data_IF_811572554319
#
_entry.id   IF_811572554319
#
_cell.length_a   1.000
_cell.length_b   1.000
_cell.length_c   1.000
_cell.angle_alpha   90.00
_cell.angle_beta   90.00
_cell.angle_gamma   90.00
#
_symmetry.space_group_name_H-M   'P 1'
#
loop_
_entity.id
_entity.type
_entity.pdbx_description
1 polymer ?
#
# COMPACT_ATOMS: atom_id res chain seq x y z
N UNK A 1 61.74 -0.05 42.53
CA UNK A 1 62.98 0.62 41.66
C UNK A 1 62.23 1.76 40.96
N UNK A 2 61.93 2.82 41.60
CA UNK A 2 61.95 4.70 41.02
C UNK A 2 63.47 4.97 41.09
N UNK A 3 63.79 5.85 40.58
CA UNK A 3 63.58 6.90 39.98
C UNK A 3 63.92 7.84 38.48
N UNK A 4 63.48 8.89 38.01
CA UNK A 4 63.75 10.00 37.74
C UNK A 4 63.50 10.72 36.33
N UNK A 5 62.56 11.12 36.34
CA UNK A 5 62.17 13.35 36.40
C UNK A 5 63.11 13.55 35.24
N UNK A 6 62.68 14.42 34.04
CA UNK A 6 63.42 15.55 33.91
C UNK A 6 61.89 16.59 33.26
N UNK A 7 62.13 17.57 33.78
CA UNK A 7 61.42 18.85 33.44
C UNK A 7 61.84 19.50 31.73
N UNK A 8 61.12 20.34 31.59
CA UNK A 8 61.35 21.85 30.50
C UNK A 8 60.39 22.09 29.79
N UNK A 9 59.76 23.45 29.67
CA UNK A 9 59.98 24.45 29.62
C UNK A 9 58.71 25.17 29.07
N UNK A 10 57.95 25.91 29.52
CA UNK A 10 56.99 26.70 28.72
C UNK A 10 57.19 27.55 28.01
N UNK A 11 56.13 27.94 26.76
CA UNK A 11 56.10 28.88 26.27
C UNK A 11 54.50 29.30 25.70
N UNK A 12 54.11 29.98 27.00
CA UNK A 12 53.11 31.06 26.70
C UNK A 12 53.02 31.94 25.19
N UNK A 13 52.21 31.38 24.46
CA UNK A 13 51.61 32.61 23.17
C UNK A 13 50.27 32.75 23.40
N UNK A 14 50.39 34.16 23.05
CA UNK A 14 49.11 34.91 23.73
C UNK A 14 47.85 34.86 22.60
N UNK A 15 46.22 35.02 23.36
CA UNK A 15 45.18 35.40 22.40
C UNK A 15 45.04 36.54 21.83
N UNK A 16 44.63 37.25 20.85
CA UNK A 16 44.02 38.06 21.05
C UNK A 16 42.64 38.23 21.46
N UNK A 17 42.29 39.27 21.98
CA UNK A 17 40.67 39.76 22.34
C UNK A 17 40.47 40.09 21.17
N UNK A 18 38.98 40.17 20.37
CA UNK A 18 38.04 40.33 19.60
C UNK A 18 36.86 40.90 20.32
N UNK A 19 36.84 42.52 20.37
CA UNK A 19 35.75 43.00 20.39
C UNK A 19 34.98 42.56 20.31
N UNK A 20 33.73 42.88 21.24
CA UNK A 20 32.19 43.19 21.44
C UNK A 20 31.72 44.47 20.21
N UNK A 21 31.00 43.87 19.16
CA UNK A 21 30.04 44.69 19.16
C UNK A 21 28.78 44.28 18.62
N UNK A 22 27.70 44.97 19.39
CA UNK A 22 26.31 44.20 19.35
C UNK A 22 25.67 44.92 17.86
N UNK A 23 25.29 44.59 17.10
CA UNK A 23 24.05 45.08 16.16
C UNK A 23 22.99 43.76 16.10
N UNK A 24 22.05 44.45 16.80
CA UNK A 24 21.09 43.14 16.35
C UNK A 24 19.90 43.49 14.93
N UNK A 25 20.15 42.33 14.13
CA UNK A 25 19.52 42.55 13.20
C UNK A 25 18.48 41.17 12.80
N UNK A 26 17.24 41.47 13.18
CA UNK A 26 16.07 40.26 13.25
C UNK A 26 16.07 39.92 11.15
N UNK A 27 16.39 38.96 10.53
CA UNK A 27 15.99 38.43 9.76
C UNK A 27 14.66 37.86 9.22
N UNK A 28 13.41 38.47 9.16
CA UNK A 28 12.27 37.91 8.90
C UNK A 28 12.38 37.65 7.12
N UNK A 29 12.24 36.05 7.42
CA UNK A 29 13.11 35.22 6.65
C UNK A 29 11.39 35.63 5.09
N UNK A 30 10.88 36.56 4.57
CA UNK A 30 10.47 36.42 3.37
C UNK A 30 10.32 35.21 2.89
N UNK A 31 9.37 34.25 3.16
CA UNK A 31 9.13 32.97 2.51
C UNK A 31 8.72 33.96 0.87
N UNK A 32 9.63 33.53 0.08
CA UNK A 32 9.90 33.74 -1.37
C UNK A 32 8.39 32.50 -1.80
N UNK A 33 7.19 33.26 -2.43
CA UNK A 33 5.81 32.73 -3.27
C UNK A 33 6.90 31.75 -4.36
N UNK A 34 6.47 30.15 -4.28
CA UNK A 34 6.94 29.26 -5.09
C UNK A 34 7.07 29.62 -6.46
N UNK A 35 7.67 29.65 -7.44
CA UNK A 35 7.42 29.58 -8.45
C UNK A 35 6.18 28.92 -9.18
N UNK A 36 5.36 29.99 -10.11
CA UNK A 36 4.52 29.54 -10.96
C UNK A 36 4.86 28.01 -11.24
N UNK A 37 3.81 26.80 -11.07
CA UNK A 37 3.28 25.89 -10.91
C UNK A 37 3.58 25.29 -12.19
N UNK A 38 4.50 24.56 -12.16
CA UNK A 38 5.16 23.51 -13.59
C UNK A 38 3.31 22.77 -14.23
N UNK A 39 2.43 23.20 -14.32
CA UNK A 39 1.21 23.34 -14.67
C UNK A 39 1.01 22.85 -16.19
N UNK A 40 1.67 23.38 -16.95
CA UNK A 40 1.95 23.28 -18.15
C UNK A 40 2.69 22.16 -19.15
N UNK A 41 2.72 21.20 -18.18
CA UNK A 41 3.73 19.96 -19.16
C UNK A 41 2.84 18.78 -18.34
N UNK A 42 1.93 18.55 -17.75
CA UNK A 42 0.59 17.29 -17.91
C UNK A 42 -1.01 17.66 -17.84
N UNK A 43 -1.02 17.57 -19.14
CA UNK A 43 -2.75 17.62 -19.26
C UNK A 43 -3.53 17.18 -18.86
N UNK A 44 -3.31 16.16 -18.16
CA UNK A 44 -4.22 15.62 -17.37
C UNK A 44 -3.88 14.92 -15.71
N UNK A 45 -4.57 15.24 -14.78
CA UNK A 45 -3.69 15.05 -13.45
C UNK A 45 -4.97 13.91 -12.94
N UNK A 46 -5.63 12.98 -13.36
CA UNK A 46 -6.21 12.47 -12.76
C UNK A 46 -5.49 10.77 -13.07
N UNK A 47 -5.45 9.89 -11.89
CA UNK A 47 -4.79 8.67 -12.10
C UNK A 47 -4.74 7.84 -13.46
N UNK A 48 -4.23 7.17 -13.89
CA UNK A 48 -4.36 6.61 -15.48
C UNK A 48 -5.97 5.81 -15.64
N UNK A 49 -6.67 5.43 -14.25
CA UNK A 49 -8.15 4.63 -14.43
C UNK A 49 -8.90 5.50 -14.18
N UNK A 50 -9.06 6.68 -14.22
CA UNK A 50 -10.05 7.73 -13.83
C UNK A 50 -10.14 8.54 -14.73
N UNK A 51 -9.14 8.51 -16.43
CA UNK A 51 -9.16 9.39 -17.69
C UNK A 51 -9.76 8.39 -18.40
N UNK A 52 -10.20 9.05 -19.45
CA UNK A 52 -10.18 8.17 -20.82
C UNK A 52 -9.61 7.34 -20.85
N UNK A 53 -9.58 5.85 -20.93
CA UNK A 53 -8.85 5.17 -21.66
C UNK A 53 -9.02 5.56 -23.11
N UNK A 54 -7.67 5.72 -23.99
CA UNK A 54 -7.80 5.86 -25.19
C UNK A 54 -7.06 4.67 -25.95
N UNK A 55 -7.32 3.71 -26.87
CA UNK A 55 -7.05 2.79 -27.87
C UNK A 55 -5.33 2.63 -27.73
N UNK A 56 -5.00 3.35 -27.59
CA UNK A 56 -3.39 4.13 -28.21
C UNK A 56 -2.77 4.20 -26.41
N UNK A 57 -3.35 3.61 -25.23
CA UNK A 57 -2.93 2.96 -24.16
C UNK A 57 -2.65 1.87 -23.72
N UNK A 58 -2.82 0.69 -24.94
CA UNK A 58 -2.40 -0.37 -24.98
C UNK A 58 -1.71 -1.05 -25.93
N UNK A 59 -0.70 -1.73 -25.31
CA UNK A 59 0.00 -2.82 -26.30
C UNK A 59 -0.65 -3.70 -26.77
N UNK A 60 -0.17 -4.33 -28.32
CA UNK A 60 -0.51 -5.50 -28.41
C UNK A 60 -0.69 -6.66 -27.71
N UNK A 61 -1.50 -7.20 -27.98
CA UNK A 61 -2.12 -8.56 -27.47
C UNK A 61 -1.26 -9.73 -27.21
N UNK A 62 -0.38 -9.95 -25.49
CA UNK A 62 0.68 -11.12 -25.65
C UNK A 62 0.29 -12.34 -25.87
N UNK A 63 -1.29 -12.95 -25.38
CA UNK A 63 -1.81 -14.12 -25.87
C UNK A 63 -1.93 -14.82 -24.39
N UNK A 64 -1.41 -14.12 -23.13
CA UNK A 64 -1.74 -15.22 -22.40
C UNK A 64 -2.78 -14.38 -21.12
N UNK A 65 -3.39 -15.15 -20.62
CA UNK A 65 -4.99 -15.17 -19.72
C UNK A 65 -4.21 -14.99 -18.48
N UNK A 66 -4.41 -14.26 -17.85
CA UNK A 66 -4.59 -14.17 -16.41
C UNK A 66 -5.95 -13.67 -15.65
N UNK A 67 -5.90 -14.99 -14.36
CA UNK A 67 -7.04 -14.73 -13.62
C UNK A 67 -6.72 -13.98 -12.35
N UNK A 68 -7.18 -12.79 -12.36
CA UNK A 68 -7.55 -11.65 -11.65
C UNK A 68 -8.49 -12.15 -10.13
N UNK A 69 -8.00 -11.65 -8.86
CA UNK A 69 -9.63 -11.55 -7.68
C UNK A 69 -9.22 -10.27 -7.24
N UNK A 70 -10.03 -9.61 -6.67
CA UNK A 70 -10.24 -8.72 -6.05
C UNK A 70 -10.47 -7.42 -6.60
N UNK A 71 -10.29 -7.27 -7.79
CA UNK A 71 -10.44 -6.29 -8.78
C UNK A 71 -11.53 -4.76 -8.41
N UNK A 72 -12.30 -5.04 -7.46
CA UNK A 72 -13.23 -4.30 -7.15
C UNK A 72 -12.82 -3.37 -6.30
N UNK A 73 -11.55 -3.20 -5.71
CA UNK A 73 -10.64 -2.57 -4.35
C UNK A 73 -9.84 -1.39 -5.68
N UNK A 74 -9.31 -0.29 -4.89
CA UNK A 74 -8.38 0.52 -5.74
C UNK A 74 -7.06 -0.33 -6.24
N UNK A 75 -6.34 -0.92 -5.92
CA UNK A 75 -5.39 -1.87 -6.25
C UNK A 75 -5.52 -2.58 -7.65
N UNK A 76 -6.76 -3.45 -7.01
CA UNK A 76 -7.30 -4.44 -8.10
C UNK A 76 -7.56 -3.85 -9.29
N UNK A 77 -8.60 -2.93 -9.14
CA UNK A 77 -8.74 -1.88 -10.44
C UNK A 77 -7.79 -1.31 -11.89
N UNK A 78 -6.86 -1.03 -10.87
CA UNK A 78 -5.52 0.00 -11.37
C UNK A 78 -4.78 -1.36 -12.08
N UNK A 79 -4.52 -2.26 -11.28
CA UNK A 79 -3.61 -3.50 -12.08
C UNK A 79 -4.29 -4.20 -13.02
N UNK A 80 -5.53 -4.37 -13.05
CA UNK A 80 -6.31 -5.02 -13.94
C UNK A 80 -6.31 -3.96 -15.25
N UNK A 81 -6.62 -2.72 -15.02
CA UNK A 81 -6.24 -1.83 -16.55
C UNK A 81 -4.71 -1.83 -16.85
N UNK A 82 -3.84 -1.44 -15.90
CA UNK A 82 -2.17 -1.72 -16.33
C UNK A 82 -1.96 -3.28 -17.21
N UNK A 83 -2.32 -4.43 -16.45
CA UNK A 83 -2.14 -5.42 -17.16
C UNK A 83 -2.79 -5.49 -18.53
N UNK A 84 -4.11 -5.21 -18.42
CA UNK A 84 -4.71 -4.89 -20.30
C UNK A 84 -3.95 -3.41 -21.04
N UNK A 85 -3.24 -2.87 -20.25
CA UNK A 85 -1.67 -1.71 -20.96
C UNK A 85 -1.05 -2.34 -21.71
N UNK A 86 -0.11 -3.17 -20.90
CA UNK A 86 0.74 -4.03 -21.12
C UNK A 86 0.69 -5.28 -22.03
N UNK A 87 -0.80 -5.15 -22.30
CA UNK A 87 -0.97 -6.90 -23.42
C UNK A 87 -1.79 -7.98 -22.88
N UNK A 88 -2.31 -8.49 -21.62
CA UNK A 88 -2.43 -9.44 -21.26
C UNK A 88 -3.79 -9.47 -21.94
N UNK A 89 -4.67 -10.54 -21.86
CA UNK A 89 -6.14 -10.74 -21.53
C UNK A 89 -6.15 -10.64 -19.99
N UNK A 90 -7.47 -10.28 -19.48
CA UNK A 90 -7.95 -10.51 -17.99
C UNK A 90 -8.92 -11.00 -17.94
N UNK A 91 -8.85 -12.31 -17.30
CA UNK A 91 -10.32 -12.78 -16.93
C UNK A 91 -10.36 -12.43 -14.83
N UNK A 92 -11.86 -11.35 -14.25
CA UNK A 92 -11.68 -11.13 -13.22
C UNK A 92 -12.82 -12.27 -12.42
N UNK A 93 -12.23 -12.83 -11.19
CA UNK A 93 -13.20 -13.42 -10.54
C UNK A 93 -13.56 -12.65 -9.35
N UNK A 94 -14.61 -12.74 -9.37
CA UNK A 94 -15.62 -11.62 -8.13
C UNK A 94 -16.76 -11.57 -7.95
N UNK A 95 -16.91 -11.13 -6.48
CA UNK A 95 -19.11 -11.45 -6.33
C UNK A 95 -19.86 -10.50 -7.16
N UNK A 96 -19.52 -9.30 -7.29
CA UNK A 96 -20.19 -8.00 -7.77
C UNK A 96 -19.47 -7.70 -9.15
N UNK A 97 -20.22 -6.84 -9.62
CA UNK A 97 -19.55 -5.82 -10.85
C UNK A 97 -18.36 -5.35 -10.12
N UNK A 98 -17.35 -5.20 -11.01
CA UNK A 98 -15.96 -4.29 -11.17
C UNK A 98 -16.30 -3.06 -12.13
N UNK A 99 -17.30 -2.62 -12.49
CA UNK A 99 -17.18 -1.60 -12.96
C UNK A 99 -15.92 -1.56 -14.14
N UNK A 100 -15.27 -2.61 -14.53
CA UNK A 100 -14.37 -2.02 -15.42
C UNK A 100 -14.56 -2.06 -16.87
N UNK A 101 -15.47 -3.02 -17.63
CA UNK A 101 -15.66 -2.95 -19.09
C UNK A 101 -16.58 -1.74 -19.29
N UNK A 102 -17.10 -1.15 -18.00
CA UNK A 102 -17.01 0.41 -18.90
C UNK A 102 -16.21 1.37 -19.06
N UNK A 103 -15.33 1.32 -18.50
CA UNK A 103 -13.63 2.03 -18.54
C UNK A 103 -12.99 1.59 -20.18
N UNK A 104 -13.30 0.59 -20.68
CA UNK A 104 -12.19 -0.09 -21.85
C UNK A 104 -12.95 0.60 -22.96
N UNK A 105 -12.16 0.84 -23.66
CA UNK A 105 -12.25 1.01 -25.51
C UNK A 105 -12.94 -0.09 -25.85
N UNK A 106 -13.87 -0.02 -27.55
CA UNK A 106 -15.20 -1.34 -27.60
C UNK A 106 -13.31 -1.92 -28.13
N UNK A 107 -12.48 -1.79 -28.14
CA UNK A 107 -11.17 -2.49 -29.41
C UNK A 107 -10.89 -3.37 -27.93
N UNK A 108 -10.24 -2.98 -27.12
CA UNK A 108 -9.71 -3.48 -25.69
C UNK A 108 -10.71 -4.60 -25.56
N UNK A 109 -12.35 -4.19 -24.75
CA UNK A 109 -13.13 -4.74 -24.46
C UNK A 109 -13.45 -6.48 -24.49
N UNK A 110 -12.66 -7.17 -25.74
CA UNK A 110 -12.69 -8.47 -25.53
C UNK A 110 -11.76 -9.43 -25.36
N UNK A 111 -10.56 -8.31 -24.66
CA UNK A 111 -9.72 -9.14 -24.08
C UNK A 111 -9.90 -9.16 -21.90
N UNK A 112 -11.07 -8.67 -21.92
CA UNK A 112 -11.56 -8.08 -20.59
C UNK A 112 -13.05 -9.44 -20.31
N UNK A 113 -12.59 -10.08 -19.51
CA UNK A 113 -13.56 -11.18 -19.01
C UNK A 113 -13.91 -10.88 -17.48
N UNK A 114 -15.18 -10.88 -17.07
CA UNK A 114 -15.64 -11.20 -15.74
C UNK A 114 -16.45 -12.24 -15.47
N UNK A 115 -16.14 -12.93 -14.52
CA UNK A 115 -16.47 -13.96 -14.28
C UNK A 115 -17.64 -13.41 -12.65
N UNK A 116 -18.51 -14.46 -12.48
CA UNK A 116 -19.32 -13.84 -11.07
C UNK A 116 -19.01 -15.17 -10.29
N UNK A 117 -18.67 -14.84 -9.12
CA UNK A 117 -18.25 -15.97 -7.98
C UNK A 117 -17.42 -15.50 -6.85
N UNK A 118 -17.47 -16.24 -5.79
CA UNK A 118 -17.07 -16.28 -4.91
C UNK A 118 -15.62 -17.65 -4.44
N UNK A 119 -14.41 -16.79 -4.53
CA UNK A 119 -13.71 -17.49 -4.80
C UNK A 119 -13.16 -18.72 -3.34
N UNK A 120 -13.95 -18.74 -2.55
CA UNK A 120 -14.54 -20.14 -1.68
C UNK A 120 -15.69 -21.26 -2.15
N UNK A 121 -15.92 -20.90 -3.46
CA UNK A 121 -16.77 -21.66 -4.34
C UNK A 121 -15.52 -22.34 -5.05
N UNK A 122 -15.62 -23.67 -5.44
CA UNK A 122 -14.50 -24.61 -6.04
C UNK A 122 -15.32 -24.75 -7.52
N UNK A 123 -16.24 -25.24 -7.70
CA UNK A 123 -17.00 -25.10 -8.66
C UNK A 123 -16.65 -24.04 -9.79
N UNK A 124 -17.18 -22.88 -8.74
CA UNK A 124 -16.64 -21.50 -9.69
C UNK A 124 -15.52 -21.19 -9.91
N UNK A 125 -14.58 -21.15 -9.33
CA UNK A 125 -13.61 -21.07 -9.26
C UNK A 125 -12.55 -22.43 -10.36
N UNK A 126 -12.82 -23.42 -10.54
CA UNK A 126 -12.47 -24.66 -11.22
C UNK A 126 -13.03 -23.76 -12.72
N UNK A 127 -14.15 -23.64 -12.95
CA UNK A 127 -14.35 -22.81 -14.18
C UNK A 127 -13.74 -21.63 -14.75
N UNK A 128 -13.78 -20.76 -13.38
CA UNK A 128 -12.95 -19.32 -14.05
C UNK A 128 -11.26 -19.82 -14.46
N UNK A 129 -10.93 -20.61 -13.63
CA UNK A 129 -9.44 -20.98 -14.15
C UNK A 129 -9.40 -21.74 -15.75
N UNK A 130 -10.49 -22.07 -16.36
CA UNK A 130 -10.16 -23.00 -17.01
C UNK A 130 -9.72 -21.93 -18.01
N UNK A 131 -8.55 -22.45 -19.23
CA UNK A 131 -7.68 -21.51 -19.70
C UNK A 131 -7.00 -20.49 -19.82
N UNK A 132 -6.51 -20.46 -18.38
CA UNK A 132 -5.70 -19.57 -17.48
C UNK A 132 -4.12 -19.95 -17.38
N UNK A 133 -3.14 -19.25 -18.18
CA UNK A 133 -2.04 -18.93 -17.85
C UNK A 133 -1.12 -18.76 -16.45
N UNK A 134 -1.98 -17.80 -15.75
CA UNK A 134 -1.49 -17.45 -14.57
C UNK A 134 -2.38 -16.52 -13.84
N UNK A 135 -2.34 -16.64 -12.34
CA UNK A 135 -3.25 -16.13 -11.41
C UNK A 135 -2.76 -14.79 -10.77
N UNK A 136 -3.29 -13.83 -10.22
CA UNK A 136 -2.72 -12.57 -9.53
C UNK A 136 -4.00 -13.01 -8.59
N UNK A 137 -3.61 -13.20 -7.73
CA UNK A 137 -4.56 -13.35 -6.47
C UNK A 137 -4.72 -12.09 -5.26
N UNK A 138 -5.33 -11.23 -5.43
CA UNK A 138 -5.84 -10.29 -4.47
C UNK A 138 -6.91 -10.27 -3.65
N UNK A 139 -8.19 -10.86 -3.88
CA UNK A 139 -8.95 -10.92 -3.11
C UNK A 139 -8.79 -11.43 -1.63
N UNK A 140 -9.51 -10.69 -1.02
CA UNK A 140 -9.31 -10.78 0.65
C UNK A 140 -10.72 -10.23 1.47
N UNK A 141 -10.68 -10.73 2.69
CA UNK A 141 -11.76 -9.74 3.57
C UNK A 141 -10.70 -8.80 4.31
N UNK A 142 -10.92 -7.47 3.83
CA UNK A 142 -10.10 -6.52 4.83
C UNK A 142 -10.43 -5.49 5.99
N UNK A 143 -11.35 -6.23 6.33
CA UNK A 143 -12.61 -5.18 7.32
C UNK A 143 -11.22 -5.52 8.54
N UNK A 144 -10.71 -4.61 9.26
CA UNK A 144 -10.14 -4.26 10.66
C UNK A 144 -11.13 -4.98 11.63
N UNK A 145 -12.19 -5.18 11.45
CA UNK A 145 -13.35 -6.22 12.60
C UNK A 145 -14.28 -6.88 11.38
N UNK A 146 -14.73 -7.84 12.39
CA UNK A 146 -14.99 -9.54 12.15
C UNK A 146 -14.90 -10.54 12.81
N UNK A 147 -15.80 -11.57 12.47
CA UNK A 147 -15.50 -13.39 13.47
C UNK A 147 -14.56 -13.74 12.35
N UNK A 148 -13.49 -14.47 13.63
CA UNK A 148 -12.37 -15.10 13.04
C UNK A 148 -12.35 -16.51 11.64
N UNK A 149 -13.90 -16.50 11.91
CA UNK A 149 -14.31 -17.93 10.91
C UNK A 149 -14.36 -17.41 9.92
N UNK A 150 -15.30 -16.22 9.69
CA UNK A 150 -14.99 -15.30 8.22
C UNK A 150 -13.60 -15.34 7.35
N UNK A 151 -12.67 -14.68 8.58
CA UNK A 151 -11.50 -14.37 7.70
C UNK A 151 -10.45 -15.77 7.50
N UNK A 152 -11.24 -16.84 8.25
CA UNK A 152 -10.30 -18.39 8.16
C UNK A 152 -11.29 -18.80 6.73
N UNK A 153 -12.61 -18.81 6.63
CA UNK A 153 -12.72 -19.23 5.14
C UNK A 153 -12.68 -18.92 4.11
N UNK A 154 -12.38 -16.91 4.15
CA UNK A 154 -12.70 -16.31 2.77
C UNK A 154 -11.22 -16.42 2.71
N UNK A 155 -10.22 -16.09 3.56
CA UNK A 155 -8.82 -15.45 3.20
C UNK A 155 -7.82 -16.65 2.96
N UNK A 156 -8.13 -17.84 4.02
CA UNK A 156 -7.27 -19.08 4.02
C UNK A 156 -7.95 -20.20 3.34
N UNK A 157 -9.04 -20.39 3.43
CA UNK A 157 -9.92 -21.49 2.72
C UNK A 157 -10.01 -20.90 1.14
N UNK A 158 -10.60 -19.51 0.74
CA UNK A 158 -10.51 -19.02 -0.37
C UNK A 158 -9.17 -19.28 -1.17
N UNK A 159 -7.98 -19.11 -0.42
CA UNK A 159 -6.49 -19.26 -1.31
C UNK A 159 -6.36 -20.30 -1.38
N UNK A 160 -6.48 -21.22 -0.56
CA UNK A 160 -6.49 -23.01 -0.58
C UNK A 160 -7.18 -23.67 -2.01
N UNK A 161 -8.26 -23.08 -2.25
CA UNK A 161 -9.04 -23.28 -3.34
C UNK A 161 -8.52 -22.84 -4.74
N UNK A 162 -7.78 -21.28 -4.15
CA UNK A 162 -7.56 -21.16 -5.69
C UNK A 162 -6.21 -21.91 -5.85
N UNK A 163 -5.26 -21.95 -5.31
CA UNK A 163 -4.54 -22.74 -5.18
C UNK A 163 -4.08 -24.51 -5.53
N UNK A 164 -5.26 -25.21 -5.17
CA UNK A 164 -5.61 -26.14 -6.02
C UNK A 164 -6.13 -25.94 -6.93
N UNK A 165 -6.97 -24.99 -7.98
CA UNK A 165 -7.48 -24.94 -9.19
C UNK A 165 -6.32 -24.95 -9.66
N UNK A 166 -5.15 -23.64 -9.70
CA UNK A 166 -4.49 -23.35 -10.64
C UNK A 166 -3.37 -24.58 -10.86
N UNK A 167 -3.25 -25.42 -9.86
CA UNK A 167 -2.61 -27.11 -9.82
C UNK A 167 -3.17 -27.66 -10.94
N UNK A 168 -4.70 -27.51 -10.40
CA UNK A 168 -5.42 -29.14 -11.57
C UNK A 168 -5.34 -28.15 -12.94
N UNK A 169 -5.78 -26.92 -13.05
CA UNK A 169 -5.14 -26.76 -14.49
C UNK A 169 -3.95 -26.10 -15.11
N UNK A 170 -2.85 -26.67 -14.25
CA UNK A 170 -1.59 -26.32 -14.75
C UNK A 170 -1.17 -25.02 -14.83
N UNK A 171 -1.78 -24.17 -14.16
CA UNK A 171 -1.27 -22.71 -14.21
C UNK A 171 0.17 -22.40 -13.93
N UNK A 172 0.69 -21.76 -14.59
CA UNK A 172 2.49 -22.18 -14.10
C UNK A 172 2.58 -20.27 -13.33
N UNK A 173 2.08 -19.12 -13.16
CA UNK A 173 2.24 -18.51 -12.19
C UNK A 173 1.44 -18.11 -11.79
N UNK A 174 1.81 -18.21 -10.27
CA UNK A 174 0.81 -17.43 -9.38
C UNK A 174 1.14 -16.48 -8.10
N UNK A 175 0.56 -14.77 -8.68
CA UNK A 175 1.07 -13.86 -7.52
C UNK A 175 -0.08 -14.00 -6.77
N UNK A 176 0.82 -13.68 -5.02
CA UNK A 176 -0.17 -13.55 -4.35
C UNK A 176 -0.01 -12.27 -3.86
N UNK A 177 -1.22 -11.03 -3.32
CA UNK A 177 -1.05 -9.77 -2.82
C UNK A 177 -1.18 -10.03 -1.37
N UNK A 178 -0.24 -9.69 -0.43
CA UNK A 178 -0.23 -9.78 0.73
C UNK A 178 -0.05 -8.77 1.19
N UNK A 179 0.09 -8.28 2.51
CA UNK A 179 0.18 -6.78 3.75
C UNK A 179 1.60 -6.90 4.26
N UNK A 180 2.27 -6.30 4.51
CA UNK A 180 3.58 -5.96 5.79
C UNK A 180 2.82 -6.34 6.82
N UNK A 181 1.68 -6.35 7.21
CA UNK A 181 1.11 -6.52 8.69
C UNK A 181 1.47 -8.02 8.91
N UNK A 182 1.52 -9.11 7.99
CA UNK A 182 2.05 -10.72 8.21
C UNK A 182 3.26 -10.42 9.04
N UNK A 183 4.14 -9.78 9.20
CA UNK A 183 5.09 -9.73 9.53
C UNK A 183 5.65 -8.85 10.63
N UNK A 184 4.51 -8.08 11.22
CA UNK A 184 4.60 -7.08 12.06
C UNK A 184 4.00 -7.26 12.94
N UNK A 185 4.87 -7.05 14.43
CA UNK A 185 4.22 -7.39 15.64
C UNK A 185 4.03 -6.33 16.71
N UNK A 186 3.60 -5.29 16.08
CA UNK A 186 3.42 -3.31 16.98
C UNK A 186 4.82 -3.16 17.21
N UNK A 187 6.17 -3.58 16.55
CA UNK A 187 6.92 -2.59 16.66
C UNK A 187 7.10 -1.63 15.87
N UNK A 188 8.36 -0.72 15.68
CA UNK A 188 9.06 -0.13 14.65
C UNK A 188 9.23 -0.98 13.50
N UNK A 189 9.55 -0.80 12.52
CA UNK A 189 9.81 -1.11 11.11
C UNK A 189 11.00 -0.31 10.57
N UNK A 190 12.44 -0.57 10.81
CA UNK A 190 12.98 0.57 9.98
C UNK A 190 13.56 -0.20 9.30
N UNK A 191 14.28 0.13 7.89
CA UNK A 191 14.62 -0.31 7.08
C UNK A 191 15.28 -1.76 6.61
N UNK A 192 13.60 -2.58 7.46
CA UNK A 192 14.05 -4.25 7.15
C UNK A 192 13.12 -4.35 5.90
N UNK A 193 14.15 -5.94 5.81
CA UNK A 193 13.37 -6.28 4.67
C UNK A 193 11.82 -6.91 4.84
N UNK A 194 11.25 -8.01 4.09
CA UNK A 194 9.85 -8.13 3.79
C UNK A 194 9.49 -9.36 5.25
N UNK A 195 10.29 -9.58 6.14
CA UNK A 195 10.19 -10.32 7.36
C UNK A 195 10.12 -11.65 7.03
N UNK A 196 9.73 -12.84 8.14
CA UNK A 196 8.56 -13.95 8.16
C UNK A 196 7.19 -13.66 7.70
N UNK A 197 6.41 -13.75 7.74
CA UNK A 197 5.17 -14.03 7.90
C UNK A 197 4.65 -15.31 8.85
N UNK A 198 3.89 -14.59 10.16
CA UNK A 198 3.81 -15.14 11.41
C UNK A 198 2.48 -14.99 12.00
N UNK A 199 1.66 -15.71 11.62
CA UNK A 199 0.11 -16.00 11.93
C UNK A 199 -0.17 -15.78 13.84
N UNK A 200 1.02 -16.58 14.43
CA UNK A 200 1.10 -16.19 15.70
C UNK A 200 1.68 -14.85 16.36
N UNK A 201 1.58 -14.14 15.79
CA UNK A 201 2.53 -12.72 15.82
C UNK A 201 1.56 -11.46 15.31
N UNK A 202 1.10 -12.23 14.08
CA UNK A 202 0.35 -11.04 13.38
C UNK A 202 -0.77 -10.57 13.70
N UNK A 203 -0.86 -9.35 14.34
CA UNK A 203 -2.37 -8.35 15.31
C UNK A 203 -3.14 -8.29 14.56
N UNK A 204 -4.29 -9.00 15.26
CA UNK A 204 -5.79 -8.71 14.58
C UNK A 204 -6.04 -9.96 13.33
N UNK A 205 -7.34 -10.50 13.48
CA UNK A 205 -7.78 -11.67 12.22
C UNK A 205 -7.56 -11.30 10.96
N UNK A 206 -7.27 -9.81 10.44
CA UNK A 206 -7.09 -9.44 9.18
C UNK A 206 -5.64 -9.98 8.77
N UNK A 207 -4.34 -9.47 9.94
CA UNK A 207 -3.13 -9.62 9.81
C UNK A 207 -2.37 -11.09 9.64
N UNK A 208 -3.48 -11.86 10.75
CA UNK A 208 -2.97 -13.40 11.25
C UNK A 208 -3.52 -14.24 10.00
N UNK A 209 -4.93 -13.57 9.22
CA UNK A 209 -5.76 -14.89 8.12
C UNK A 209 -4.80 -14.35 6.97
N UNK A 210 -4.50 -13.10 6.10
CA UNK A 210 -3.17 -12.70 5.40
C UNK A 210 -1.80 -13.37 5.61
N UNK A 211 -1.00 -13.76 6.79
CA UNK A 211 -0.05 -14.26 6.88
C UNK A 211 -0.26 -15.75 6.74
N UNK A 212 -1.35 -16.51 7.13
CA UNK A 212 -1.57 -17.55 7.36
C UNK A 212 -1.82 -17.88 5.70
N UNK A 213 -2.21 -17.45 4.93
CA UNK A 213 -2.44 -17.34 3.61
C UNK A 213 -1.69 -17.26 2.69
N UNK A 214 0.20 -16.51 3.09
CA UNK A 214 0.84 -16.49 2.43
C UNK A 214 1.48 -17.20 2.23
N UNK A 215 1.75 -17.82 4.12
CA UNK A 215 2.34 -19.05 4.15
C UNK A 215 2.22 -20.24 3.10
N UNK A 216 0.69 -20.82 2.18
CA UNK A 216 0.15 -21.53 1.80
C UNK A 216 1.05 -21.22 0.55
N UNK A 217 0.82 -19.98 0.09
CA UNK A 217 0.95 -19.87 -1.05
C UNK A 217 2.78 -19.95 -1.21
N UNK A 218 3.44 -19.63 -0.33
CA UNK A 218 4.98 -19.56 -0.59
C UNK A 218 5.23 -21.19 -0.73
N UNK A 219 4.66 -22.24 0.47
CA UNK A 219 4.76 -23.73 0.81
C UNK A 219 4.32 -24.59 -0.83
N UNK A 220 3.41 -23.72 -1.44
CA UNK A 220 2.97 -23.86 -2.61
C UNK A 220 4.17 -23.86 -3.85
N UNK A 221 5.59 -23.10 -3.46
CA UNK A 221 6.35 -22.90 -4.52
C UNK A 221 6.71 -24.13 -4.91
N UNK A 222 7.05 -24.85 -6.17
CA UNK A 222 8.12 -25.92 -6.89
C UNK A 222 7.00 -26.80 -7.04
N UNK A 223 5.46 -27.00 -6.48
CA UNK A 223 4.27 -28.04 -6.74
C UNK A 223 4.54 -28.60 -8.26
N UNK A 224 4.71 -29.45 -8.48
CA UNK A 224 4.52 -30.35 -9.79
C UNK A 224 3.15 -30.13 -10.35
N UNK A 225 3.04 -29.89 -11.88
CA UNK A 225 1.64 -29.63 -12.36
C UNK A 225 1.52 -30.66 -13.58
N UNK A 226 0.25 -31.01 -13.57
CA UNK A 226 -0.01 -32.12 -14.60
C UNK A 226 0.41 -32.13 -15.97
N UNK A 227 0.50 -31.07 -16.61
CA UNK A 227 0.73 -30.43 -17.62
C UNK A 227 2.35 -30.71 -17.77
N UNK A 228 3.33 -30.70 -16.60
CA UNK A 228 4.64 -30.85 -16.70
C UNK A 228 5.11 -29.58 -16.11
N UNK A 229 6.87 -29.53 -15.41
CA UNK A 229 7.11 -28.32 -15.24
C UNK A 229 6.48 -28.30 -13.60
N UNK A 230 6.57 -27.04 -13.18
CA UNK A 230 5.80 -26.55 -11.72
C UNK A 230 5.83 -25.56 -11.91
N UNK A 231 4.38 -25.26 -10.53
CA UNK A 231 4.06 -23.89 -10.07
C UNK A 231 4.88 -22.84 -9.11
N UNK A 232 5.46 -21.71 -9.99
CA UNK A 232 6.18 -20.47 -9.06
C UNK A 232 5.09 -20.13 -8.78
N UNK A 233 5.09 -19.61 -7.08
CA UNK A 233 4.68 -18.67 -6.38
C UNK A 233 4.80 -17.87 -5.97
N UNK A 234 4.69 -16.70 -5.46
CA UNK A 234 5.26 -15.29 -4.44
C UNK A 234 4.49 -14.75 -4.45
N UNK A 235 4.94 -13.71 -3.08
CA UNK A 235 3.73 -12.37 -2.43
C UNK A 235 4.50 -11.23 -2.89
N UNK A 236 3.31 -10.45 -3.17
CA UNK A 236 4.02 -8.61 -2.96
C UNK A 236 2.99 -8.17 -2.01
N UNK A 237 3.60 -7.90 -0.66
CA UNK A 237 3.06 -6.46 0.11
C UNK A 237 3.22 -5.14 0.13
N UNK A 238 2.35 -4.46 -0.46
CA UNK A 238 2.01 -3.27 -1.18
C UNK A 238 1.83 -2.56 0.56
N UNK A 239 2.54 -1.07 0.81
CA UNK A 239 2.79 -1.01 2.24
C UNK A 239 1.81 0.78 2.08
N UNK A 240 0.67 0.81 2.59
CA UNK A 240 -0.22 2.22 2.71
C UNK A 240 -0.56 2.52 0.91
N UNK A 241 -1.02 1.93 0.35
CA UNK A 241 -1.45 2.93 -0.86
C UNK A 241 -2.49 3.59 -0.63
N UNK A 242 -2.17 4.79 -2.05
CA UNK A 242 -3.04 5.93 -1.44
C UNK A 242 -3.06 6.77 -2.80
N UNK A 243 -4.05 7.33 -3.50
CA UNK A 243 -4.28 7.70 -4.61
C UNK A 243 -5.66 8.81 -4.64
N UNK A 244 -6.07 9.03 -6.23
CA UNK A 244 -7.21 9.64 -6.45
C UNK A 244 -8.15 8.47 -6.30
N UNK A 245 -9.46 8.61 -5.71
CA UNK A 245 -10.36 7.88 -5.35
C UNK A 245 -10.28 6.30 -4.59
N UNK A 246 -9.25 7.08 -4.00
CA UNK A 246 -8.49 6.48 -2.57
C UNK A 246 -9.80 6.52 -1.48
N UNK A 247 -11.45 5.79 -0.67
CA UNK A 247 -12.02 5.97 -0.03
C UNK A 247 -11.89 5.25 1.19
N UNK A 248 -10.89 5.23 1.71
CA UNK A 248 -10.58 4.55 3.09
C UNK A 248 -10.06 4.91 3.79
N UNK A 249 -8.52 5.49 2.67
CA UNK A 249 -7.57 6.30 4.05
C UNK A 249 -7.47 7.56 3.40
N UNK A 250 -7.41 8.29 1.63
CA UNK A 250 -7.41 9.65 1.54
C UNK A 250 -8.93 10.23 2.09
N UNK A 251 -9.74 9.74 1.54
CA UNK A 251 -10.98 10.85 1.51
C UNK A 251 -11.31 10.59 3.31
N UNK A 252 -11.16 9.97 4.22
CA UNK A 252 -11.59 9.58 5.37
C UNK A 252 -10.44 10.99 6.07
N UNK A 253 -9.44 10.72 5.46
CA UNK A 253 -8.43 12.13 6.13
C UNK A 253 -8.56 13.48 5.58
N UNK A 254 -9.26 13.67 4.36
CA UNK A 254 -9.78 14.94 4.11
C UNK A 254 -10.94 15.62 4.87
N UNK A 255 -12.08 14.60 4.91
CA UNK A 255 -13.60 15.04 5.24
C UNK A 255 -13.39 14.93 6.97
N UNK A 256 -12.25 14.32 8.10
CA UNK A 256 -11.66 14.58 9.03
C UNK A 256 -10.84 15.86 9.11
N UNK A 257 -10.47 16.57 8.65
CA UNK A 257 -9.49 17.59 8.54
C UNK A 257 -10.15 18.41 8.03
N UNK A 258 -10.91 18.52 7.23
CA UNK A 258 -11.96 19.65 6.65
C UNK A 258 -12.82 19.84 7.98
N UNK A 259 -13.18 18.99 8.87
CA UNK A 259 -14.17 18.92 9.63
C UNK A 259 -13.04 19.99 11.10
N UNK A 260 -12.48 19.54 11.15
CA UNK A 260 -10.76 19.95 12.48
C UNK A 260 -11.28 19.10 13.17
N UNK A 261 -11.33 17.58 13.35
CA UNK A 261 -11.42 16.28 13.81
C UNK A 261 -10.06 15.29 13.48
N UNK A 262 -8.88 15.72 12.91
CA UNK A 262 -8.02 14.76 12.19
C UNK A 262 -7.18 15.08 13.58
N UNK A 263 -6.54 14.44 14.48
CA UNK A 263 -5.13 14.56 15.36
C UNK A 263 -4.30 13.86 14.94
N UNK A 264 -3.12 14.05 15.21
CA UNK A 264 -1.59 13.74 15.05
C UNK A 264 -1.16 13.21 16.25
N UNK A 265 -0.93 11.95 15.96
CA UNK A 265 -0.41 10.91 17.70
C UNK A 265 0.70 11.13 17.34
N UNK A 266 1.03 11.39 18.96
CA UNK A 266 2.47 12.05 19.23
C UNK A 266 3.03 13.01 18.80
N UNK A 267 2.87 13.68 17.75
CA UNK A 267 3.20 14.83 17.05
C UNK A 267 3.14 14.52 15.73
N UNK A 268 2.53 12.93 15.16
CA UNK A 268 3.14 12.50 13.62
C UNK A 268 4.71 12.60 13.40
N UNK A 269 5.63 12.23 14.19
CA UNK A 269 7.20 11.70 14.24
C UNK A 269 7.06 10.51 13.21
N UNK A 270 6.65 9.72 13.83
CA UNK A 270 6.88 8.23 13.20
C UNK A 270 6.70 8.50 11.68
N UNK A 271 8.05 7.38 10.80
CA UNK A 271 8.44 7.71 9.46
C UNK A 271 7.69 6.81 8.92
N UNK A 272 6.81 6.74 7.91
CA UNK A 272 6.37 5.83 7.12
C UNK A 272 6.44 5.98 5.97
N UNK A 273 6.83 4.65 5.47
CA UNK A 273 6.85 4.54 3.31
C UNK A 273 5.37 3.73 2.63
N UNK A 274 5.23 4.55 1.91
CA UNK A 274 3.68 4.28 1.12
C UNK A 274 3.94 4.19 -0.06
N UNK A 275 3.21 3.89 -0.52
CA UNK A 275 2.78 3.58 -2.18
C UNK A 275 1.75 3.95 -2.89
N UNK A 276 2.27 5.10 -3.70
CA UNK A 276 1.02 5.65 -4.92
C UNK A 276 0.47 4.63 -5.73
N UNK A 277 -0.70 4.82 -6.02
CA UNK A 277 -1.48 3.71 -6.68
C UNK A 277 -1.58 3.37 -7.64
N UNK A 278 -0.54 3.98 -8.57
CA UNK A 278 -0.45 3.95 -9.89
C UNK A 278 1.59 3.06 -10.09
N UNK A 279 2.29 2.86 -8.96
CA UNK A 279 3.23 2.68 -9.07
C UNK A 279 3.26 1.45 -8.31
N UNK A 280 2.24 0.85 -7.10
CA UNK A 280 1.65 -0.19 -6.86
C UNK A 280 1.03 -0.90 -7.97
N UNK A 281 0.48 -0.86 -8.66
CA UNK A 281 0.06 -1.45 -10.24
C UNK A 281 0.71 -1.50 -10.92
N UNK A 282 1.92 -1.01 -11.45
CA UNK A 282 3.09 -0.95 -12.39
C UNK A 282 4.13 -2.31 -11.39
N UNK A 283 3.97 -1.89 -10.01
CA UNK A 283 4.75 -3.32 -9.29
C UNK A 283 4.41 -4.57 -9.16
N UNK A 284 2.92 -4.72 -9.29
CA UNK A 284 2.01 -5.71 -9.14
C UNK A 284 2.75 -6.71 -10.76
N UNK A 285 2.15 -5.64 -11.57
CA UNK A 285 2.56 -6.44 -12.96
C UNK A 285 4.07 -6.18 -13.68
N UNK A 286 4.89 -5.90 -12.55
CA UNK A 286 6.24 -6.20 -12.81
C UNK A 286 6.80 -7.76 -12.07
N UNK A 287 5.85 -7.36 -10.47
CA UNK A 287 5.84 -8.94 -10.20
C UNK A 287 5.20 -10.23 -10.56
N UNK A 288 4.52 -9.98 -11.26
CA UNK A 288 3.30 -11.28 -12.07
C UNK A 288 4.71 -11.59 -12.95
N UNK A 289 5.16 -10.66 -13.98
CA UNK A 289 6.52 -10.97 -14.79
C UNK A 289 7.62 -11.52 -14.36
N UNK A 290 8.23 -11.46 -13.10
CA UNK A 290 9.46 -11.80 -13.04
C UNK A 290 8.95 -12.33 -11.88
N UNK A 291 7.79 -12.98 -11.24
CA UNK A 291 7.98 -14.11 -10.55
C UNK A 291 9.00 -15.15 -10.19
N UNK A 292 9.20 -15.71 -11.24
CA UNK A 292 10.28 -16.53 -11.58
C UNK A 292 11.72 -16.04 -10.51
N UNK A 293 12.31 -14.54 -10.33
CA UNK A 293 13.01 -13.99 -9.77
C UNK A 293 13.60 -13.84 -8.51
N UNK A 294 12.12 -13.93 -7.71
CA UNK A 294 11.72 -14.59 -6.23
C UNK A 294 10.69 -15.27 -6.04
N UNK A 295 10.99 -16.07 -6.44
CA UNK A 295 9.80 -17.57 -6.59
C UNK A 295 9.79 -18.32 -5.01
N UNK A 296 9.24 -18.62 -4.21
CA UNK A 296 8.94 -19.06 -2.90
C UNK A 296 9.21 -17.70 -2.03
N UNK A 297 9.47 -16.65 -2.52
CA UNK A 297 9.57 -15.46 -1.37
C UNK A 297 8.39 -14.22 -1.63
N UNK A 298 8.35 -13.57 -0.37
CA UNK A 298 7.55 -12.39 -0.40
C UNK A 298 8.64 -10.82 -0.49
N UNK A 299 8.05 -10.05 -1.26
CA UNK A 299 8.48 -8.41 -1.08
C UNK A 299 8.01 -8.06 -0.94
N UNK A 300 8.13 -6.57 0.18
CA UNK A 300 7.65 -5.29 0.59
C UNK A 300 7.78 -4.36 -0.99
N UNK A 301 6.69 -3.55 -1.64
CA UNK A 301 6.96 -2.79 -2.21
C UNK A 301 6.18 -1.69 -1.25
N UNK A 302 6.78 -0.51 -1.83
CA UNK A 302 6.87 1.11 -1.53
C UNK A 302 7.41 2.06 -2.17
N UNK A 303 7.25 3.22 -2.30
CA UNK A 303 7.65 4.06 -3.12
C UNK A 303 9.31 4.26 -2.27
N UNK A 304 9.58 4.09 -1.23
CA UNK A 304 11.06 4.51 -1.21
C UNK A 304 11.58 5.55 -0.30
N UNK A 305 10.50 6.37 -0.88
CA UNK A 305 10.27 7.99 0.20
C UNK A 305 9.56 8.25 1.45
N UNK A 306 10.05 7.45 2.53
CA UNK A 306 9.61 7.80 3.32
C UNK A 306 9.36 9.07 4.06
N UNK A 307 8.24 9.36 4.75
CA UNK A 307 7.94 10.86 5.04
C UNK A 307 7.57 10.29 6.65
N UNK A 308 7.68 11.58 7.50
CA UNK A 308 6.67 11.28 8.87
C UNK A 308 5.06 11.42 8.37
N UNK A 309 4.56 11.31 9.62
CA UNK A 309 3.45 10.56 9.35
C UNK A 309 2.77 12.47 9.36
N UNK A 310 3.05 13.41 10.05
CA UNK A 310 2.67 14.98 9.68
C UNK A 310 3.02 15.69 8.41
N UNK A 311 3.63 15.21 7.69
CA UNK A 311 4.12 15.60 6.40
C UNK A 311 3.54 15.20 5.45
N UNK A 312 3.28 13.46 5.51
CA UNK A 312 2.16 12.57 4.68
C UNK A 312 0.75 13.44 4.89
N UNK A 313 0.25 13.74 5.95
CA UNK A 313 -0.96 14.04 6.25
C UNK A 313 -1.23 15.45 6.10
N UNK A 314 -0.20 16.17 5.88
CA UNK A 314 -0.07 17.57 5.44
C UNK A 314 -0.12 18.13 4.28
N UNK A 315 0.58 16.63 3.44
CA UNK A 315 0.35 16.91 2.00
C UNK A 315 -0.56 16.65 1.39
N UNK A 316 -1.57 16.03 2.10
CA UNK A 316 -2.54 15.50 1.50
C UNK A 316 -3.52 16.72 1.56
N UNK A 317 -3.58 17.21 2.71
CA UNK A 317 -4.09 18.05 3.38
C UNK A 317 -4.06 19.53 1.93
N UNK A 318 -2.70 19.76 2.05
CA UNK A 318 -2.17 21.14 1.39
C UNK A 318 -2.53 20.77 0.18
N UNK A 319 -2.13 20.05 -0.80
CA UNK A 319 -2.59 19.36 -1.91
C UNK A 319 -4.39 19.81 -2.21
N UNK A 320 -5.14 19.56 -1.74
CA UNK A 320 -6.26 19.80 -1.61
C UNK A 320 -7.34 20.96 -1.30
N UNK A 321 -6.32 21.37 -0.36
CA UNK A 321 -6.43 22.82 0.14
C UNK A 321 -7.41 23.04 1.43
N UNK A 322 -7.32 21.98 2.31
CA UNK A 322 -7.75 21.71 3.81
C UNK A 322 -7.27 21.75 4.77
N UNK A 323 -7.54 22.38 5.76
CA UNK A 323 -6.66 22.52 6.86
C UNK A 323 -5.54 21.42 7.62
N UNK A 324 -4.64 21.61 7.80
CA UNK A 324 -3.51 20.42 8.05
C UNK A 324 -4.03 20.20 9.91
N UNK A 325 -3.61 19.05 10.42
CA UNK A 325 -4.24 19.14 11.32
C UNK A 325 -2.85 19.61 12.83
N UNK A 326 -4.04 20.26 13.46
CA UNK A 326 -3.39 21.26 14.33
C UNK A 326 -3.31 20.74 15.86
N UNK A 327 -3.69 19.81 16.18
CA UNK A 327 -3.90 19.32 17.27
C UNK A 327 -3.43 17.59 17.21
N UNK A 328 -2.11 17.55 18.59
CA UNK A 328 -1.57 16.12 18.53
C UNK A 328 -1.97 15.88 19.98
N UNK A 329 -2.29 14.18 19.56
CA UNK A 329 -3.08 13.38 20.88
C UNK A 329 -1.67 12.40 21.77
N UNK A 330 -1.22 11.92 22.88
CA UNK A 330 -0.22 11.07 22.76
C UNK A 330 -0.53 9.90 22.43
N UNK A 331 0.26 9.42 21.80
CA UNK A 331 -0.04 7.97 21.17
C UNK A 331 -0.40 6.72 22.26
N UNK A 332 -0.13 6.76 23.84
CA UNK A 332 -1.19 5.95 24.96
C UNK A 332 -2.34 6.44 25.08
N UNK A 333 -2.47 7.56 25.06
CA UNK A 333 -3.93 7.91 25.37
C UNK A 333 -4.72 7.67 24.15
N UNK A 334 -4.38 7.78 22.89
CA UNK A 334 -4.95 7.11 21.61
C UNK A 334 -5.32 5.28 21.79
N UNK A 335 -4.47 4.98 22.14
CA UNK A 335 -4.30 3.60 22.16
C UNK A 335 -5.40 3.26 23.28
N UNK A 336 -5.19 3.80 23.82
CA UNK A 336 -5.92 3.38 25.03
C UNK A 336 -7.59 3.97 25.02
N UNK A 337 -7.94 5.06 24.06
CA UNK A 337 -9.32 5.29 23.80
C UNK A 337 -9.60 4.47 22.52
N UNK A 338 -9.18 3.87 21.84
CA UNK A 338 -9.08 2.79 21.13
C UNK A 338 -9.94 1.31 21.40
N UNK A 339 -9.28 1.28 22.55
CA UNK A 339 -8.97 -0.30 23.02
C UNK A 339 -10.47 -0.05 23.08
N UNK A 340 -10.43 1.17 24.37
CA UNK A 340 -12.49 1.43 24.83
C UNK A 340 -13.25 1.11 23.92
N UNK A 341 -13.17 2.08 22.23
CA UNK A 341 -14.12 2.09 21.44
C UNK A 341 -13.73 1.12 21.00
N UNK A 342 -13.50 -0.27 20.61
CA UNK A 342 -13.00 -1.59 19.92
C UNK A 342 -13.92 -2.13 20.78
N UNK A 343 -13.99 -2.01 22.25
CA UNK A 343 -15.18 -2.70 22.92
C UNK A 343 -16.37 -2.44 22.84
N UNK A 344 -16.85 -0.85 22.77
CA UNK A 344 -17.54 -0.12 22.69
C UNK A 344 -18.38 -1.10 21.66
N UNK A 345 -17.58 -0.81 20.18
CA UNK A 345 -18.15 -1.28 18.96
C UNK A 345 -18.70 -2.63 18.51
N UNK A 346 -18.05 -3.66 19.45
CA UNK A 346 -18.41 -4.67 19.29
C UNK A 346 -19.38 -5.60 20.03
N UNK A 347 -20.26 -4.06 21.01
CA UNK A 347 -21.04 -4.12 21.90
C UNK A 347 -22.36 -3.56 21.48
N UNK A 348 -22.62 -2.81 20.14
CA UNK A 348 -23.45 -1.99 19.46
C UNK A 348 -23.61 -3.18 18.80
N UNK A 349 -25.59 -3.14 18.66
CA UNK A 349 -26.47 -3.96 17.38
C UNK A 349 -25.69 -3.46 15.97
N UNK A 350 -25.25 -4.34 15.23
CA UNK A 350 -24.92 -4.22 14.42
C UNK A 350 -25.67 -3.78 12.64
N UNK A 351 -27.29 -3.55 13.12
CA UNK A 351 -27.78 -2.16 12.66
C UNK A 351 -27.29 -0.81 13.14
N UNK A 352 -26.78 -0.31 13.52
CA UNK A 352 -26.37 0.62 14.46
C UNK A 352 -24.67 0.99 13.92
N UNK A 353 -24.27 -0.03 13.83
CA UNK A 353 -22.56 0.16 13.32
C UNK A 353 -22.78 -0.32 11.52
N UNK A 354 -23.67 -0.67 11.59
CA UNK A 354 -24.06 -1.05 9.27
C UNK A 354 -22.66 -0.71 8.46
N UNK A 355 -21.79 -1.84 9.19
CA UNK A 355 -20.47 -1.89 8.62
C UNK A 355 -19.64 -1.17 8.49
N UNK A 356 -19.85 -0.18 9.47
CA UNK A 356 -18.65 0.64 9.30
C UNK A 356 -17.41 0.22 10.43
N UNK A 357 -16.43 0.92 10.06
CA UNK A 357 -15.05 0.82 11.59
C UNK A 357 -15.57 1.48 12.64
N UNK A 358 -14.77 0.85 13.74
CA UNK A 358 -14.44 1.92 14.23
C UNK A 358 -13.69 3.05 14.16
N UNK A 359 -14.04 4.06 14.38
CA UNK A 359 -13.37 5.47 14.27
C UNK A 359 -11.72 5.10 14.86
N UNK A 360 -11.50 5.00 15.75
CA UNK A 360 -9.65 4.62 16.10
C UNK A 360 -9.46 2.93 16.61
N UNK A 361 -9.15 1.96 16.02
CA UNK A 361 -8.53 1.35 16.78
C UNK A 361 -7.10 1.48 17.58
N UNK A 362 -6.98 0.65 18.65
CA UNK A 362 -5.45 0.29 19.22
C UNK A 362 -4.52 -0.18 17.93
N UNK A 363 -5.03 -0.87 17.39
CA UNK A 363 -4.01 -1.08 16.37
C UNK A 363 -3.42 0.16 15.34
N UNK A 364 -4.98 0.70 15.16
CA UNK A 364 -4.39 1.86 13.88
C UNK A 364 -3.94 2.93 15.13
N UNK A 365 -3.73 3.18 16.18
CA UNK A 365 -3.31 4.15 17.11
C UNK A 365 -1.71 3.75 17.29
N UNK A 366 -1.45 2.33 17.12
CA UNK A 366 0.37 1.90 16.96
C UNK A 366 0.60 2.12 15.86
N UNK A 367 0.01 2.25 14.76
CA UNK A 367 0.21 2.11 13.42
C UNK A 367 0.71 3.61 12.75
N UNK A 368 -0.14 4.33 13.36
CA UNK A 368 0.12 5.91 13.24
C UNK A 368 0.88 6.59 14.51
N UNK A 369 1.35 5.39 15.29
CA UNK A 369 2.84 6.44 16.07
C UNK A 369 3.61 5.91 16.01
N UNK A 370 4.50 4.79 15.45
CA UNK A 370 5.50 3.95 15.00
C UNK A 370 6.28 4.18 13.91
N UNK A 371 7.08 3.61 13.49
CA UNK A 371 8.23 4.27 12.32
C UNK A 371 7.93 2.64 11.45
N UNK A 372 7.38 3.07 10.26
CA UNK A 372 7.46 1.97 9.18
C UNK A 372 7.96 2.58 7.81
N UNK A 373 9.21 1.62 7.57
CA UNK A 373 9.92 2.03 6.13
C UNK A 373 10.82 0.98 6.24
N UNK A 374 10.77 0.43 4.56
CA UNK A 374 11.73 -0.57 4.22
C UNK A 374 12.79 -0.29 3.45
N UNK A 375 13.78 -1.35 3.02
CA UNK A 375 14.61 -1.60 2.66
C UNK A 375 14.43 -2.13 0.95
N UNK A 376 14.32 -1.08 0.02
CA UNK A 376 13.64 -1.51 -1.51
C UNK A 376 14.80 -1.97 -2.23
N UNK A 377 15.58 -2.15 -2.01
CA UNK A 377 17.28 -2.60 -2.55
C UNK A 377 16.64 -3.88 -3.32
N UNK A 378 16.64 -4.93 -2.46
CA UNK A 378 16.06 -6.16 -3.03
C UNK A 378 15.19 -6.12 -4.00
N UNK A 379 13.80 -5.38 -3.77
CA UNK A 379 12.68 -5.13 -4.41
C UNK A 379 12.85 -5.05 -5.63
N UNK A 380 13.42 -3.87 -5.52
CA UNK A 380 13.67 -2.74 -6.94
C UNK A 380 14.71 -3.78 -7.88
N UNK A 381 15.85 -4.34 -7.10
CA UNK A 381 16.37 -5.85 -8.03
C UNK A 381 15.71 -6.72 -8.64
N UNK A 382 15.02 -7.16 -7.71
CA UNK A 382 14.33 -8.43 -8.42
C UNK A 382 12.95 -8.12 -9.35
N UNK A 383 12.58 -7.38 -8.77
CA UNK A 383 11.44 -6.70 -9.79
C UNK A 383 12.08 -5.88 -11.18
N UNK A 384 13.36 -5.79 -11.32
CA UNK A 384 13.76 -4.35 -12.41
C UNK A 384 12.85 -3.12 -12.05
N UNK A 385 12.39 -2.89 -10.90
CA UNK A 385 11.43 -1.56 -11.38
C UNK A 385 11.54 -0.43 -10.34
N UNK A 386 11.07 0.48 -10.42
CA UNK A 386 11.51 1.88 -9.71
C UNK A 386 10.15 2.53 -9.69
N UNK A 387 9.77 3.29 -8.77
CA UNK A 387 8.15 4.08 -8.51
C UNK A 387 8.74 4.97 -9.61
N UNK A 388 7.49 5.58 -10.98
CA UNK A 388 8.08 6.52 -11.66
C UNK A 388 7.34 7.61 -10.77
N UNK A 389 6.12 7.72 -10.38
CA UNK A 389 5.62 8.88 -9.79
C UNK A 389 6.14 9.04 -8.13
N UNK A 390 6.77 10.28 -7.71
CA UNK A 390 7.09 10.69 -6.64
C UNK A 390 5.27 10.99 -5.80
N UNK A 391 6.14 11.05 -4.14
CA UNK A 391 5.34 11.58 -3.09
C UNK A 391 4.77 12.73 -3.57
N UNK A 392 5.57 14.40 -4.41
CA UNK A 392 4.95 15.00 -4.54
C UNK A 392 4.33 15.34 -5.98
N UNK A 393 4.80 14.49 -6.42
CA UNK A 393 3.49 14.19 -7.80
C UNK A 393 2.35 13.61 -7.80
N UNK A 394 2.15 12.63 -6.61
CA UNK A 394 1.08 12.11 -6.02
C UNK A 394 0.38 13.07 -5.53
N UNK A 395 0.68 14.30 -4.41
CA UNK A 395 0.39 15.36 -4.00
C UNK A 395 -0.23 16.35 -5.29
N UNK A 396 0.36 16.62 -6.58
CA UNK A 396 -0.63 17.33 -7.25
C UNK A 396 -1.33 16.69 -8.04
N UNK A 397 -1.41 15.17 -8.21
CA UNK A 397 -2.76 14.55 -8.70
C UNK A 397 -3.82 14.26 -7.58
N UNK A 398 -3.53 14.28 -6.09
CA UNK A 398 -4.95 14.34 -5.59
C UNK A 398 -5.33 15.81 -5.84
N UNK A 399 -4.71 16.76 -5.44
CA UNK A 399 -5.26 18.39 -5.70
C UNK A 399 -6.14 18.52 -6.97
N UNK A 400 -5.76 17.94 -7.91
CA UNK A 400 -6.48 18.22 -9.14
C UNK A 400 -7.45 17.02 -9.61
N UNK A 401 -7.47 16.12 -8.70
CA UNK A 401 -8.57 15.07 -8.49
C UNK A 401 -9.97 15.55 -7.39
N UNK A 402 -9.18 16.21 -6.29
CA UNK A 402 -10.09 16.52 -4.87
C UNK A 402 -10.55 17.95 -4.66
N UNK A 403 -9.73 18.79 -5.46
CA UNK A 403 -9.39 20.20 -5.43
C UNK A 403 -10.49 20.81 -5.26
N UNK A 404 -11.62 20.55 -6.47
CA UNK A 404 -12.61 20.89 -6.64
C UNK A 404 -13.84 20.48 -5.76
N UNK A 405 -13.57 19.87 -5.06
CA UNK A 405 -14.93 19.00 -4.10
C UNK A 405 -15.13 19.88 -2.88
N UNK A 406 -13.11 20.51 -2.38
CA UNK A 406 -13.30 21.07 -1.06
C UNK A 406 -13.25 22.58 -1.17
N UNK A 407 -13.27 22.96 -2.47
CA UNK A 407 -12.58 24.59 -2.53
C UNK A 407 -14.21 25.23 -2.49
N UNK A 408 -15.20 24.63 -2.43
CA UNK A 408 -16.39 25.36 -2.14
C UNK A 408 -17.19 25.33 -1.16
N UNK A 409 -16.10 25.21 0.26
CA UNK A 409 -16.30 25.55 1.38
C UNK A 409 -16.29 26.64 1.70
#
# INVERSE_FOLDING_TARGET
MSPRSSRGSSSREAVPRLSTAHTAASPTARFRKPARPLAARYSDPAPRSLRAVEESDFAPRIGERILFTGASGLLGRESVLELLRVGYDVRVLQRGDSGIAALLPDSIRPRFEQVRGDITNEKVVDEAMTGVDGVVHAAAKVSVSGEWADYERINIGGTRVMLQAAVNHSVRTFLYISSPSVAHAGSSIVGDGAGVASPEHARGNYARSKAAAELLVLEANGTPLPSGGVMHTGALRPHLMWGPGDTQLVERILERSAAGRLPLLSGGTGLIDTLYIDNAADALVRGYQRLDAFAGRALVVTNGQPRTISELLGGFCEAVGVPAPRFSVPAKVAALAGRVIERVWERLPKNVTAGDEPPMTEFLAEQLSTAHWFDQRRTRELLQWEPAVSIEEGYERLGAFYGDRYSRG
#
